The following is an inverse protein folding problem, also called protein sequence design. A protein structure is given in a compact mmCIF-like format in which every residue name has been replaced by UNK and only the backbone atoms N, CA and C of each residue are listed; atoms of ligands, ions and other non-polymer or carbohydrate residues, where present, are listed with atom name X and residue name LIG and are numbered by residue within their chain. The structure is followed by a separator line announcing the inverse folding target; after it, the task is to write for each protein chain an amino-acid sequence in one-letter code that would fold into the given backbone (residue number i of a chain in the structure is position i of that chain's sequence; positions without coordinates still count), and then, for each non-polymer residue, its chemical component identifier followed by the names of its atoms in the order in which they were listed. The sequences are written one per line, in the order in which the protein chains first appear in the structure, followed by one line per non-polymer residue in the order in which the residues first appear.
data_IF_716859401479
#
_entry.id   IF_716859401479
#
_cell.length_a   1.000
_cell.length_b   1.000
_cell.length_c   1.000
_cell.angle_alpha   90.00
_cell.angle_beta   90.00
_cell.angle_gamma   90.00
#
_symmetry.space_group_name_H-M   'P 1'
#
loop_
_entity.id
_entity.type
_entity.pdbx_description
1 polymer ?
#
# COMPACT_ATOMS: atom_id res chain seq x y z
N UNK A 1 -10.87 -9.06 -15.85
CA UNK A 1 -11.66 -9.05 -15.22
C UNK A 1 -12.69 -10.20 -15.18
N UNK A 2 -12.35 -11.23 -13.94
CA UNK A 2 -13.09 -12.23 -14.03
C UNK A 2 -14.46 -12.08 -12.47
N UNK A 3 -15.55 -12.61 -12.78
CA UNK A 3 -16.26 -13.11 -11.26
C UNK A 3 -17.41 -14.34 -11.93
N UNK A 4 -17.69 -14.71 -10.90
CA UNK A 4 -18.37 -15.70 -10.53
C UNK A 4 -19.70 -15.53 -10.10
N UNK A 5 -21.22 -16.09 -10.04
CA UNK A 5 -22.26 -16.14 -9.53
C UNK A 5 -22.33 -18.07 -8.73
N UNK A 6 -22.49 -17.67 -7.26
CA UNK A 6 -21.89 -18.95 -6.47
C UNK A 6 -23.13 -19.86 -6.84
N UNK A 7 -22.97 -20.94 -6.87
CA UNK A 7 -24.41 -22.04 -7.36
C UNK A 7 -24.64 -21.88 -8.57
N UNK A 8 -24.11 -21.17 -9.40
CA UNK A 8 -24.61 -21.21 -10.97
C UNK A 8 -23.82 -22.32 -11.54
N UNK A 9 -24.59 -22.98 -12.38
CA UNK A 9 -24.21 -23.95 -13.65
C UNK A 9 -23.78 -23.53 -14.63
N UNK A 10 -24.23 -22.18 -14.73
CA UNK A 10 -23.82 -21.43 -16.28
C UNK A 10 -24.65 -20.19 -16.15
N UNK A 11 -23.43 -19.51 -16.56
CA UNK A 11 -23.36 -17.61 -16.50
C UNK A 11 -23.46 -16.90 -17.85
N UNK A 12 -23.83 -15.91 -18.01
CA UNK A 12 -23.95 -15.46 -19.35
C UNK A 12 -23.70 -13.54 -18.98
N UNK A 13 -22.91 -12.86 -19.80
CA UNK A 13 -22.70 -11.55 -19.27
C UNK A 13 -22.52 -11.16 -20.71
N UNK A 14 -22.88 -9.97 -20.47
CA UNK A 14 -23.41 -8.86 -21.61
C UNK A 14 -22.34 -7.28 -21.65
N UNK A 15 -21.71 -6.93 -22.04
CA UNK A 15 -21.25 -6.13 -22.35
C UNK A 15 -22.02 -5.09 -22.98
N UNK A 16 -22.38 -3.97 -22.75
CA UNK A 16 -23.09 -2.93 -24.00
C UNK A 16 -22.79 -1.49 -23.87
N UNK A 17 -22.31 -0.82 -24.85
CA UNK A 17 -22.53 0.35 -24.88
C UNK A 17 -23.63 1.38 -25.57
N UNK A 18 -24.17 2.14 -25.30
CA UNK A 18 -25.41 3.39 -26.19
C UNK A 18 -26.51 1.82 -26.52
N UNK A 19 -26.80 1.17 -25.93
CA UNK A 19 -27.51 0.24 -25.93
C UNK A 19 -27.34 -0.84 -26.78
N UNK A 20 -26.07 -0.99 -27.45
CA UNK A 20 -25.66 -2.31 -28.53
C UNK A 20 -24.75 -3.10 -27.44
N UNK A 21 -24.67 -4.03 -27.73
CA UNK A 21 -23.88 -5.42 -27.48
C UNK A 21 -22.50 -5.34 -27.94
N UNK A 22 -21.33 -5.32 -26.94
CA UNK A 22 -19.86 -5.01 -27.89
C UNK A 22 -18.97 -6.42 -27.61
N UNK A 23 -19.86 -6.94 -26.04
CA UNK A 23 -19.25 -8.24 -26.09
C UNK A 23 -20.25 -9.20 -25.02
N UNK A 24 -19.79 -10.46 -25.61
CA UNK A 24 -20.73 -11.53 -24.89
C UNK A 24 -19.98 -12.64 -24.28
N UNK A 25 -19.85 -13.36 -23.69
CA UNK A 25 -19.53 -14.79 -22.71
C UNK A 25 -20.07 -15.04 -22.03
N UNK A 26 -19.92 -16.41 -21.96
CA UNK A 26 -20.56 -17.46 -21.14
C UNK A 26 -19.47 -18.24 -20.64
N UNK A 27 -19.96 -19.10 -19.05
CA UNK A 27 -19.05 -19.49 -18.38
C UNK A 27 -19.99 -20.51 -17.92
N UNK A 28 -19.53 -21.82 -16.77
CA UNK A 28 -20.16 -22.20 -16.20
C UNK A 28 -20.07 -21.54 -14.74
N UNK A 29 -18.90 -22.03 -13.95
CA UNK A 29 -19.50 -21.42 -12.36
C UNK A 29 -18.62 -19.79 -12.48
N UNK A 30 -17.90 -19.85 -13.45
CA UNK A 30 -17.32 -17.97 -13.46
C UNK A 30 -17.01 -17.84 -15.10
N UNK A 31 -16.81 -16.36 -15.35
CA UNK A 31 -16.53 -15.93 -16.71
C UNK A 31 -15.35 -15.56 -16.29
N UNK A 32 -14.42 -15.96 -17.70
CA UNK A 32 -13.02 -16.05 -18.09
C UNK A 32 -13.40 -15.20 -19.06
N UNK A 33 -12.44 -14.06 -18.94
CA UNK A 33 -12.55 -13.11 -20.09
C UNK A 33 -10.87 -13.25 -20.18
N UNK A 34 -11.13 -13.43 -22.02
CA UNK A 34 -9.82 -13.94 -22.90
C UNK A 34 -8.72 -12.05 -22.35
N UNK A 35 -7.63 -12.44 -22.17
CA UNK A 35 -6.87 -11.11 -21.94
C UNK A 35 -6.91 -9.78 -23.06
N UNK A 36 -6.47 -10.64 -24.20
CA UNK A 36 -6.90 -9.59 -25.61
C UNK A 36 -8.23 -9.43 -25.61
N UNK A 37 -9.06 -9.95 -25.63
CA UNK A 37 -10.16 -9.50 -25.86
C UNK A 37 -10.84 -8.34 -24.92
N UNK A 38 -10.50 -8.67 -23.39
CA UNK A 38 -10.29 -7.84 -22.72
C UNK A 38 -9.49 -6.30 -22.86
N UNK A 39 -8.65 -6.71 -23.52
CA UNK A 39 -7.57 -5.03 -23.78
C UNK A 39 -7.97 -4.42 -24.93
N UNK A 40 -8.51 -5.15 -25.69
CA UNK A 40 -9.20 -4.27 -27.62
C UNK A 40 -10.29 -3.74 -26.73
N UNK A 41 -11.36 -4.78 -25.84
CA UNK A 41 -12.40 -3.17 -25.45
C UNK A 41 -12.09 -2.61 -24.51
N UNK A 42 -11.11 -2.75 -23.35
CA UNK A 42 -10.71 -1.43 -22.97
C UNK A 42 -10.28 -0.03 -23.47
N UNK A 43 -9.30 -1.02 -24.89
CA UNK A 43 -9.08 0.37 -25.49
C UNK A 43 -9.77 1.36 -26.37
N UNK A 44 -10.57 0.46 -26.59
CA UNK A 44 -11.98 0.50 -27.61
C UNK A 44 -13.21 1.87 -27.04
N UNK A 45 -12.69 1.15 -25.86
CA UNK A 45 -14.30 1.90 -24.92
C UNK A 45 -13.72 3.17 -23.40
N UNK A 46 -12.28 3.47 -24.10
CA UNK A 46 -11.26 4.51 -22.76
C UNK A 46 -12.32 5.77 -22.65
N UNK A 47 -12.68 6.27 -21.63
CA UNK A 47 -13.38 7.13 -21.24
C UNK A 47 -14.62 6.57 -21.06
N UNK A 48 -15.32 5.83 -21.45
CA UNK A 48 -16.67 5.55 -21.85
C UNK A 48 -17.57 4.86 -20.62
N UNK A 49 -18.73 4.51 -20.68
CA UNK A 49 -19.47 3.67 -19.65
C UNK A 49 -19.77 2.23 -20.52
N UNK A 50 -19.73 1.23 -19.84
CA UNK A 50 -19.75 -0.46 -20.60
C UNK A 50 -21.27 -0.32 -19.17
N UNK A 51 -22.86 -0.61 -19.96
CA UNK A 51 -23.30 -1.82 -18.94
C UNK A 51 -23.24 -2.85 -19.04
N UNK A 52 -23.21 -3.54 -17.98
CA UNK A 52 -23.08 -4.72 -17.67
C UNK A 52 -24.33 -5.79 -17.22
N UNK A 53 -24.52 -6.67 -17.87
CA UNK A 53 -25.89 -7.41 -17.78
C UNK A 53 -25.30 -9.25 -17.62
N UNK A 54 -25.83 -9.29 -16.53
CA UNK A 54 -25.56 -11.11 -15.80
C UNK A 54 -26.59 -11.71 -15.96
N UNK A 55 -27.07 -12.85 -16.51
CA UNK A 55 -27.75 -14.18 -15.90
C UNK A 55 -27.31 -15.12 -15.76
N UNK A 56 -28.13 -15.93 -14.76
CA UNK A 56 -27.32 -17.22 -14.22
C UNK A 56 -28.12 -18.71 -14.01
N UNK A 57 -27.80 -19.23 -14.46
CA UNK A 57 -28.91 -21.02 -14.21
C UNK A 57 -28.50 -21.66 -12.70
N UNK A 58 -29.23 -21.57 -11.90
CA UNK A 58 -29.21 -22.05 -10.88
C UNK A 58 -29.67 -23.32 -10.83
N UNK A 59 -29.52 -24.48 -9.33
CA UNK A 59 -30.12 -25.52 -9.06
C UNK A 59 -31.72 -24.78 -8.77
N UNK A 60 -31.75 -23.53 -8.17
CA UNK A 60 -33.18 -22.28 -7.44
C UNK A 60 -34.06 -21.98 -8.90
N UNK A 61 -32.84 -22.02 -9.30
CA UNK A 61 -33.47 -20.80 -10.78
C UNK A 61 -33.00 -21.57 -12.21
N UNK A 62 -33.65 -23.09 -12.61
CA UNK A 62 -33.02 -23.74 -13.88
C UNK A 62 -33.58 -23.15 -15.08
N UNK A 63 -34.37 -22.00 -14.90
CA UNK A 63 -34.94 -20.98 -16.09
C UNK A 63 -34.36 -19.76 -16.42
N UNK A 64 -33.43 -19.60 -15.56
CA UNK A 64 -32.70 -19.06 -15.56
C UNK A 64 -33.01 -17.59 -14.55
N UNK A 65 -32.17 -16.75 -14.14
CA UNK A 65 -32.44 -15.38 -13.06
C UNK A 65 -31.29 -14.07 -13.83
N UNK A 66 -31.74 -13.10 -14.27
CA UNK A 66 -31.31 -11.80 -14.74
C UNK A 66 -30.58 -11.00 -13.65
N UNK A 67 -29.81 -10.65 -13.17
CA UNK A 67 -29.43 -9.66 -12.66
C UNK A 67 -30.03 -8.27 -12.51
N UNK A 68 -29.41 -7.32 -11.69
CA UNK A 68 -29.78 -6.41 -12.08
C UNK A 68 -28.23 -5.35 -12.61
N UNK A 69 -28.51 -4.89 -13.81
CA UNK A 69 -27.42 -4.35 -14.67
C UNK A 69 -26.71 -3.19 -13.90
N UNK A 70 -25.50 -2.85 -13.98
CA UNK A 70 -24.78 -2.07 -13.21
C UNK A 70 -23.57 -1.64 -15.15
N UNK A 71 -23.07 -0.56 -14.07
CA UNK A 71 -22.34 0.32 -15.13
C UNK A 71 -20.76 0.05 -14.69
N UNK A 72 -20.01 0.39 -15.48
CA UNK A 72 -18.33 0.18 -15.31
C UNK A 72 -17.98 1.05 -16.51
N UNK A 73 -17.21 1.84 -15.86
CA UNK A 73 -16.37 2.89 -16.05
C UNK A 73 -14.92 2.60 -16.61
N UNK A 74 -14.46 2.54 -18.20
CA UNK A 74 -13.51 2.54 -18.57
C UNK A 74 -12.37 3.51 -18.44
N UNK A 75 -11.73 3.86 -17.60
CA UNK A 75 -10.72 5.24 -17.44
C UNK A 75 -9.99 5.33 -18.79
N UNK A 76 -9.86 6.28 -18.62
CA UNK A 76 -9.05 7.21 -19.50
C UNK A 76 -7.45 6.77 -20.04
N UNK A 77 -7.34 7.49 -18.60
CA UNK A 77 -5.35 6.61 -18.17
C UNK A 77 -5.27 5.85 -17.41
N UNK A 78 -4.23 5.27 -18.09
CA UNK A 78 -3.60 4.21 -17.99
C UNK A 78 -3.17 3.39 -16.34
N UNK A 79 -3.23 2.40 -16.14
CA UNK A 79 -2.64 2.15 -14.56
C UNK A 79 -0.93 1.60 -14.68
N UNK A 80 -0.74 2.02 -14.08
CA UNK A 80 1.06 1.42 -13.70
C UNK A 80 0.89 -0.28 -13.96
N UNK A 81 1.89 -0.98 -14.84
CA UNK A 81 2.08 -2.27 -15.18
C UNK A 81 1.77 -3.49 -14.20
N UNK A 82 2.40 -2.87 -12.95
CA UNK A 82 2.85 -3.68 -11.72
C UNK A 82 2.35 -3.09 -10.76
N UNK A 83 1.73 -4.36 -9.80
CA UNK A 83 1.68 -3.72 -8.39
C UNK A 83 2.51 -4.65 -7.44
N UNK A 84 3.73 -4.40 -6.30
CA UNK A 84 4.27 -4.94 -5.40
C UNK A 84 3.36 -5.01 -4.07
N UNK A 85 3.82 -5.39 -3.37
CA UNK A 85 3.19 -5.97 -1.82
C UNK A 85 3.40 -7.14 -1.14
N UNK A 86 3.67 -7.22 0.13
CA UNK A 86 4.08 -8.03 0.91
C UNK A 86 2.59 -8.96 1.35
N UNK A 87 3.22 -10.34 1.33
CA UNK A 87 2.19 -11.30 1.58
C UNK A 87 2.18 -11.79 2.45
N UNK A 88 1.42 -11.42 4.06
CA UNK A 88 1.41 -12.45 5.42
C UNK A 88 0.53 -13.35 5.81
N UNK A 89 0.80 -14.50 6.28
CA UNK A 89 -0.21 -14.75 6.78
C UNK A 89 -1.12 -14.26 7.81
N UNK A 90 -2.45 -14.26 7.95
CA UNK A 90 -3.13 -13.45 9.06
C UNK A 90 -2.36 -14.11 10.37
N UNK A 91 -2.86 -13.58 11.43
CA UNK A 91 -2.54 -13.62 12.78
C UNK A 91 -0.45 -13.33 12.95
N UNK A 92 0.07 -14.30 13.99
CA UNK A 92 1.72 -14.50 14.18
C UNK A 92 1.81 -15.11 14.50
N UNK A 93 1.19 -16.48 13.41
CA UNK A 93 1.92 -17.45 13.11
C UNK A 93 2.75 -18.04 12.24
N UNK A 94 2.84 -17.56 11.52
CA UNK A 94 2.95 -17.71 9.71
C UNK A 94 4.42 -17.02 9.09
N UNK A 95 5.83 -16.29 10.49
CA UNK A 95 6.58 -15.34 10.08
C UNK A 95 6.88 -16.67 9.03
N UNK A 96 7.59 -17.53 9.04
CA UNK A 96 7.82 -18.23 8.34
C UNK A 96 7.55 -18.45 6.65
N UNK A 97 6.50 -17.82 6.42
CA UNK A 97 5.52 -17.75 4.99
C UNK A 97 5.32 -16.27 4.59
N UNK A 98 6.65 -15.41 4.65
CA UNK A 98 6.30 -13.95 3.93
C UNK A 98 7.03 -13.85 2.85
N UNK A 99 6.43 -13.41 2.10
CA UNK A 99 7.00 -12.50 0.75
C UNK A 99 6.91 -11.31 0.37
N UNK A 100 7.88 -10.66 -0.14
CA UNK A 100 7.25 -9.53 -1.55
C UNK A 100 7.24 -9.77 -2.64
N UNK A 101 5.60 -9.67 -3.17
CA UNK A 101 5.36 -10.21 -4.61
C UNK A 101 5.38 -8.99 -5.28
N UNK A 102 5.50 -9.31 -6.55
CA UNK A 102 4.57 -8.51 -7.59
C UNK A 102 3.68 -9.09 -8.50
N UNK A 103 2.83 -8.50 -8.83
CA UNK A 103 1.65 -8.82 -10.15
C UNK A 103 1.71 -8.20 -11.00
N UNK A 104 1.44 -8.71 -12.73
CA UNK A 104 1.35 -7.95 -13.38
C UNK A 104 0.06 -8.06 -13.35
N UNK A 105 -0.30 -6.59 -14.01
CA UNK A 105 -1.56 -5.96 -13.68
C UNK A 105 -2.59 -6.02 -15.46
N UNK A 106 -1.69 -6.46 -16.10
CA UNK A 106 -1.98 -7.19 -17.24
C UNK A 106 -2.77 -8.81 -17.34
N UNK A 107 -2.32 -9.23 -16.44
CA UNK A 107 -2.50 -10.48 -16.96
C UNK A 107 -2.57 -11.13 -15.27
N UNK A 108 -3.08 -12.22 -14.61
CA UNK A 108 -3.06 -12.94 -13.05
C UNK A 108 -1.38 -13.65 -12.73
N UNK A 109 -0.55 -13.35 -13.74
CA UNK A 109 0.93 -13.76 -13.02
C UNK A 109 1.56 -12.92 -11.60
N UNK A 110 1.67 -13.42 -10.62
CA UNK A 110 2.25 -13.42 -9.65
C UNK A 110 3.85 -14.05 -8.94
N UNK A 111 4.58 -13.18 -8.82
CA UNK A 111 5.76 -13.52 -8.55
C UNK A 111 6.82 -12.88 -7.67
N UNK A 112 7.25 -13.86 -6.76
CA UNK A 112 7.76 -13.37 -5.64
C UNK A 112 9.53 -12.53 -6.03
N UNK A 113 9.23 -11.24 -5.80
CA UNK A 113 10.83 -10.58 -5.42
C UNK A 113 11.51 -11.25 -4.43
N UNK A 114 10.92 -11.79 -3.26
CA UNK A 114 11.68 -12.26 -2.06
C UNK A 114 11.12 -13.37 -1.92
N UNK A 115 11.15 -14.07 -0.86
CA UNK A 115 10.29 -14.70 -0.15
C UNK A 115 11.15 -15.02 1.68
N UNK A 116 10.84 -15.06 2.36
CA UNK A 116 11.77 -15.46 3.60
C UNK A 116 12.54 -16.73 3.32
N UNK A 117 12.27 -17.31 2.31
CA UNK A 117 13.34 -18.71 2.52
C UNK A 117 14.95 -18.25 1.88
N UNK A 118 15.42 -16.88 1.48
CA UNK A 118 16.20 -16.80 0.89
C UNK A 118 16.87 -15.86 2.14
N UNK A 119 16.01 -15.57 3.62
CA UNK A 119 16.20 -14.81 4.56
C UNK A 119 15.85 -15.77 5.94
N UNK A 120 16.82 -17.33 5.65
CA UNK A 120 16.61 -18.59 6.40
C UNK A 120 15.63 -18.37 7.76
N UNK A 121 14.09 -18.14 7.06
CA UNK A 121 12.60 -18.17 7.68
C UNK A 121 12.52 -16.66 8.36
N UNK A 122 13.32 -15.70 8.22
CA UNK A 122 13.82 -14.53 9.14
C UNK A 122 12.53 -13.38 8.74
N UNK A 123 11.94 -12.51 9.18
CA UNK A 123 11.39 -11.65 8.30
C UNK A 123 11.52 -10.54 7.30
N UNK A 124 10.77 -10.40 6.36
CA UNK A 124 10.81 -9.16 4.97
C UNK A 124 10.19 -8.48 5.07
N UNK A 125 10.50 -7.22 5.47
CA UNK A 125 9.96 -6.35 5.07
C UNK A 125 10.14 -4.65 4.35
N UNK A 126 9.10 -3.76 4.74
CA UNK A 126 9.50 -2.34 4.41
C UNK A 126 9.82 -2.16 3.44
N UNK A 127 9.20 -2.62 2.19
CA UNK A 127 9.78 -2.68 0.73
C UNK A 127 9.75 -0.74 0.32
N UNK A 128 10.24 -0.51 -0.52
CA UNK A 128 9.95 0.92 -1.05
C UNK A 128 10.60 1.20 -2.36
N UNK A 129 9.81 1.71 -3.42
CA UNK A 129 10.59 1.88 -4.77
C UNK A 129 10.51 3.68 -5.15
N UNK A 130 12.03 3.57 -5.83
CA UNK A 130 12.05 5.12 -5.94
C UNK A 130 11.39 5.22 -7.17
N UNK A 131 10.11 6.28 -6.98
CA UNK A 131 9.30 6.68 -8.33
C UNK A 131 8.47 5.68 -8.91
N UNK A 132 8.37 4.56 -8.22
CA UNK A 132 7.84 3.10 -8.74
C UNK A 132 8.90 2.48 -9.73
N UNK A 133 9.96 2.56 -9.87
CA UNK A 133 11.30 2.17 -10.59
C UNK A 133 11.32 0.80 -9.88
N UNK A 134 11.45 -0.38 -11.01
CA UNK A 134 11.60 -1.53 -11.02
C UNK A 134 12.90 -2.14 -11.02
N UNK A 135 13.72 -1.17 -10.99
CA UNK A 135 15.81 -0.52 -10.94
C UNK A 135 16.14 -0.64 -9.79
N UNK A 136 15.31 0.57 -9.09
CA UNK A 136 15.65 1.22 -7.57
C UNK A 136 14.64 1.06 -6.94
N UNK A 137 15.42 0.33 -5.70
CA UNK A 137 14.12 -0.18 -4.77
C UNK A 137 14.97 -0.56 -3.20
N UNK A 138 14.60 -0.50 -2.23
CA UNK A 138 14.80 -1.14 -1.44
C UNK A 138 13.96 -2.13 -0.22
N UNK A 139 14.47 -3.03 0.72
CA UNK A 139 13.54 -3.92 1.48
C UNK A 139 14.67 -4.04 2.67
N UNK A 140 13.86 -4.50 3.62
CA UNK A 140 14.06 -5.10 4.88
C UNK A 140 14.16 -6.86 5.07
N UNK A 141 15.29 -6.98 5.27
CA UNK A 141 15.32 -8.46 6.24
C UNK A 141 15.85 -8.35 7.06
N UNK A 142 15.02 -8.74 7.97
CA UNK A 142 15.49 -8.84 10.05
C UNK A 142 16.18 -10.68 10.23
N UNK A 143 17.20 -10.63 10.53
CA UNK A 143 17.89 -12.13 11.10
C UNK A 143 19.37 -12.02 11.42
N UNK A 144 19.58 -12.89 11.51
CA UNK A 144 21.42 -12.86 12.29
C UNK A 144 21.86 -12.61 10.96
N UNK A 145 21.95 -12.76 9.58
CA UNK A 145 22.48 -11.71 8.56
C UNK A 145 21.46 -10.77 8.31
N UNK A 146 20.77 -10.44 8.48
CA UNK A 146 19.54 -9.07 8.25
C UNK A 146 20.47 -7.97 7.52
N UNK A 147 19.49 -7.19 7.02
CA UNK A 147 20.15 -5.61 7.10
C UNK A 147 19.24 -5.04 5.85
N UNK A 148 19.71 -3.46 5.26
CA UNK A 148 18.66 -3.05 4.47
C UNK A 148 19.63 -3.49 3.28
N UNK A 149 18.63 -4.31 1.99
CA UNK A 149 18.88 -4.40 1.17
C UNK A 149 18.64 -2.92 -0.13
N UNK A 150 19.26 -2.48 -0.57
CA UNK A 150 19.64 -1.52 -1.35
C UNK A 150 19.63 -1.83 -2.95
N UNK A 151 19.07 -1.89 -4.06
CA UNK A 151 19.04 -2.09 -5.34
C UNK A 151 18.99 -1.03 -6.19
N UNK A 152 20.10 -0.60 -6.93
CA UNK A 152 20.53 0.66 -7.79
C UNK A 152 21.26 -0.09 -9.16
N UNK A 153 19.97 -0.01 -10.20
CA UNK A 153 20.46 -0.39 -11.53
C UNK A 153 20.98 -1.22 -12.06
N UNK A 154 19.83 -2.47 -11.23
CA UNK A 154 20.36 -3.88 -11.58
C UNK A 154 21.80 -4.53 -10.11
N UNK A 155 22.38 -3.27 -9.55
CA UNK A 155 23.40 -3.60 -7.97
C UNK A 155 22.46 -3.80 -6.90
N UNK A 156 22.78 -4.63 -6.16
CA UNK A 156 22.37 -5.26 -4.87
C UNK A 156 23.30 -4.46 -3.84
N UNK A 157 23.49 -4.16 -2.78
CA UNK A 157 23.95 -4.34 -1.51
C UNK A 157 23.48 -4.30 -0.22
N UNK A 158 24.04 -5.01 0.41
CA UNK A 158 23.37 -5.04 1.86
C UNK A 158 23.96 -4.00 2.61
N UNK A 159 23.06 -3.05 3.66
CA UNK A 159 23.49 -1.59 4.30
C UNK A 159 23.34 -2.30 5.90
N UNK A 160 23.89 -1.76 6.85
CA UNK A 160 23.24 -1.59 7.83
C UNK A 160 22.90 -0.12 8.52
N UNK A 161 21.82 0.07 8.31
CA UNK A 161 21.52 1.73 8.75
C UNK A 161 20.55 1.70 9.87
N UNK A 162 21.67 2.07 11.36
CA UNK A 162 20.63 1.32 12.10
C UNK A 162 21.33 3.04 13.50
N UNK A 163 20.50 3.58 14.49
CA UNK A 163 21.00 4.62 15.10
C UNK A 163 20.53 3.60 16.46
N UNK A 164 21.61 4.06 17.87
CA UNK A 164 20.79 3.76 19.01
C UNK A 164 20.93 1.80 19.03
N UNK A 165 20.95 1.19 18.34
CA UNK A 165 21.12 -0.21 18.51
C UNK A 165 19.99 -0.59 17.88
N UNK A 166 19.04 0.43 17.13
CA UNK A 166 17.79 0.38 16.55
C UNK A 166 17.94 0.07 14.57
N UNK A 167 17.00 -0.43 13.85
CA UNK A 167 17.25 -0.72 12.52
C UNK A 167 15.92 0.66 11.88
N UNK A 168 16.88 1.31 10.68
CA UNK A 168 16.07 2.22 10.14
C UNK A 168 14.73 0.95 9.54
N UNK A 169 13.04 1.85 9.64
CA UNK A 169 12.07 1.36 9.15
C UNK A 169 11.13 2.35 8.26
N UNK A 170 10.45 2.02 8.34
CA UNK A 170 9.14 2.99 7.00
C UNK A 170 9.90 3.25 5.63
N UNK A 171 10.98 3.20 5.13
CA UNK A 171 11.30 3.89 4.47
C UNK A 171 11.08 4.65 2.97
N UNK A 172 11.41 5.82 2.61
CA UNK A 172 10.41 6.55 1.86
C UNK A 172 11.63 7.10 0.96
N UNK A 173 11.75 6.63 -0.84
CA UNK A 173 12.92 7.57 -1.22
C UNK A 173 12.55 8.67 -1.53
N UNK A 174 13.57 9.35 -1.40
CA UNK A 174 13.94 11.35 -2.41
C UNK A 174 13.45 10.64 -3.67
N UNK A 175 12.64 11.86 -4.24
CA UNK A 175 12.39 11.75 -6.33
C UNK A 175 13.81 11.42 -6.66
N UNK A 176 14.80 11.95 -6.41
CA UNK A 176 16.22 11.65 -7.34
C UNK A 176 16.94 10.60 -7.38
N UNK A 177 16.28 9.71 -6.29
CA UNK A 177 17.16 8.83 -5.91
C UNK A 177 18.44 8.29 -5.29
N UNK A 178 18.59 9.50 -4.40
CA UNK A 178 19.84 9.45 -3.62
C UNK A 178 20.10 9.36 -2.74
N UNK A 179 18.53 9.89 -1.58
CA UNK A 179 18.52 9.98 -0.70
C UNK A 179 17.51 8.94 -0.05
N UNK A 180 17.49 8.42 0.78
CA UNK A 180 16.11 7.56 1.63
C UNK A 180 16.00 8.45 3.04
N UNK A 181 14.74 8.76 3.29
CA UNK A 181 14.43 8.73 4.79
C UNK A 181 13.71 7.63 5.47
N UNK A 182 14.09 7.64 6.47
CA UNK A 182 13.61 6.69 7.51
C UNK A 182 13.18 6.93 8.70
N UNK A 183 12.23 5.98 9.62
CA UNK A 183 12.27 6.18 10.71
C UNK A 183 13.00 5.29 11.71
N UNK A 184 13.31 5.69 12.82
CA UNK A 184 14.24 4.05 13.94
C UNK A 184 13.30 4.21 14.79
N UNK A 185 12.66 2.88 14.94
CA UNK A 185 11.76 2.61 15.42
C UNK A 185 11.80 1.64 16.52
N UNK A 186 10.92 1.66 18.16
CA UNK A 186 11.20 0.21 19.15
C UNK A 186 9.78 -0.43 18.78
N UNK A 187 8.98 -1.23 17.84
CA UNK A 187 7.84 -1.26 18.01
C UNK A 187 7.64 -2.95 18.89
N UNK A 188 6.59 -2.07 19.87
CA UNK A 188 5.89 -3.15 20.36
C UNK A 188 4.56 -3.62 19.96
N UNK A 189 4.13 -4.87 20.14
CA UNK A 189 2.73 -5.47 19.87
C UNK A 189 2.09 -6.42 21.11
N UNK A 190 1.25 -6.09 21.24
CA UNK A 190 0.22 -6.13 22.90
C UNK A 190 -1.33 -6.82 22.01
N UNK A 191 -1.26 -7.87 22.82
CA UNK A 191 -2.49 -8.72 22.54
C UNK A 191 -3.64 -7.97 23.64
N UNK A 192 -4.92 -7.36 23.33
CA UNK A 192 -6.01 -7.68 24.06
C UNK A 192 -7.18 -8.63 24.36
N UNK A 193 -7.29 -9.31 25.08
CA UNK A 193 -8.45 -9.81 24.92
C UNK A 193 -9.94 -9.46 25.52
N UNK A 194 -10.14 -8.65 25.94
CA UNK A 194 -11.31 -7.60 25.90
C UNK A 194 -11.70 -6.34 25.18
N UNK A 195 -10.94 -6.06 24.12
CA UNK A 195 -10.75 -4.70 23.10
C UNK A 195 -11.95 -5.36 22.25
N UNK A 196 -11.93 -4.47 20.86
CA UNK A 196 -12.31 -4.77 19.98
C UNK A 196 -11.35 -4.76 18.87
N UNK A 197 -10.59 -4.33 18.83
CA UNK A 197 -8.50 -4.45 18.76
C UNK A 197 -8.42 -5.29 18.98
N UNK A 198 -7.98 -6.69 18.73
CA UNK A 198 -7.56 -7.68 19.62
C UNK A 198 -6.01 -7.34 19.87
N UNK A 199 -5.32 -6.82 18.93
CA UNK A 199 -4.11 -6.34 18.46
C UNK A 199 -3.67 -5.28 18.49
N UNK A 200 -2.53 -4.68 19.12
CA UNK A 200 -2.05 -3.09 18.84
C UNK A 200 -0.79 -3.16 18.67
N UNK A 201 -0.36 -2.50 17.41
CA UNK A 201 0.98 -2.21 17.42
C UNK A 201 1.38 -0.58 17.20
N UNK A 202 2.31 -0.77 18.77
CA UNK A 202 2.90 0.96 18.88
C UNK A 202 4.44 1.27 18.26
N UNK A 203 5.00 2.04 18.70
CA UNK A 203 5.91 2.73 18.70
C UNK A 203 6.05 2.94 20.35
N UNK A 204 7.14 2.68 20.80
CA UNK A 204 7.79 3.52 22.63
C UNK A 204 8.37 4.64 21.79
N UNK A 205 9.13 4.61 21.25
CA UNK A 205 10.10 5.77 20.27
C UNK A 205 9.80 5.54 19.13
N UNK A 206 10.11 6.73 18.45
CA UNK A 206 10.42 6.33 16.54
C UNK A 206 11.33 8.25 16.55
N UNK A 207 12.18 8.18 15.39
CA UNK A 207 13.16 9.17 15.24
C UNK A 207 12.88 8.96 13.58
N UNK A 208 13.56 10.78 12.82
CA UNK A 208 13.72 10.64 11.83
C UNK A 208 15.02 10.49 11.56
N UNK A 209 15.45 10.02 10.29
CA UNK A 209 17.28 9.83 9.72
C UNK A 209 16.97 9.74 8.37
N UNK A 210 17.94 10.72 7.76
CA UNK A 210 18.21 10.50 6.16
C UNK A 210 19.28 9.67 6.07
N UNK A 211 19.13 8.64 4.89
CA UNK A 211 20.07 8.31 4.35
C UNK A 211 20.61 8.71 2.90
N UNK A 212 22.05 9.07 2.48
CA UNK A 212 22.76 9.44 1.46
C UNK A 212 23.34 8.29 1.08
N UNK A 213 22.45 7.62 0.15
CA UNK A 213 23.37 6.51 -0.46
C UNK A 213 24.21 6.70 -1.61
N UNK A 214 25.04 7.65 -1.78
CA UNK A 214 26.26 8.15 -2.38
C UNK A 214 27.13 8.08 -1.69
N UNK A 215 27.51 8.54 -0.58
CA UNK A 215 27.97 8.81 0.46
C UNK A 215 28.28 7.61 1.60
N UNK A 216 27.50 6.91 1.87
CA UNK A 216 26.86 5.86 2.87
C UNK A 216 26.84 6.17 4.15
N UNK A 217 26.54 7.36 3.89
CA UNK A 217 26.17 8.18 5.66
C UNK A 217 24.73 8.47 6.30
N UNK A 218 24.19 7.91 7.60
CA UNK A 218 23.22 8.38 8.15
C UNK A 218 23.14 10.08 8.21
N UNK A 219 22.55 11.13 8.69
CA UNK A 219 22.39 12.28 8.39
C UNK A 219 21.23 12.17 9.41
N UNK A 220 21.48 12.39 11.00
CA UNK A 220 20.72 12.88 12.08
C UNK A 220 20.34 13.93 12.35
N UNK A 221 18.98 14.43 12.56
CA UNK A 221 18.42 16.25 13.12
C UNK A 221 17.78 16.13 14.30
N UNK A 222 19.01 17.01 15.63
CA UNK A 222 18.58 16.44 16.77
C UNK A 222 17.10 16.92 17.55
N UNK A 223 16.27 17.90 16.15
CA UNK A 223 15.15 18.56 16.59
C UNK A 223 14.06 17.14 16.41
N UNK A 224 14.28 16.10 15.67
CA UNK A 224 13.53 14.85 15.46
C UNK A 224 14.38 13.75 15.79
N UNK A 225 15.54 13.82 17.34
CA UNK A 225 15.78 12.67 18.21
C UNK A 225 15.80 13.05 19.14
N UNK A 226 14.70 13.59 20.00
CA UNK A 226 14.06 13.83 21.45
C UNK A 226 13.89 12.93 21.90
N UNK A 227 13.82 12.62 23.26
CA UNK A 227 12.72 11.81 23.88
C UNK A 227 11.42 12.33 24.20
N UNK A 228 11.03 13.27 23.73
CA UNK A 228 9.62 13.87 23.84
C UNK A 228 8.85 14.13 22.85
N UNK A 229 9.45 13.44 21.28
CA UNK A 229 7.97 13.43 20.43
C UNK A 229 9.03 11.79 19.73
N UNK A 230 7.49 11.92 18.90
CA UNK A 230 7.85 10.86 18.01
C UNK A 230 7.50 10.77 16.82
N UNK A 231 8.61 10.42 15.72
CA UNK A 231 8.75 10.85 14.63
C UNK A 231 8.49 9.46 13.33
N UNK A 232 7.42 9.78 12.68
CA UNK A 232 7.42 8.27 11.84
C UNK A 232 6.94 8.24 10.61
N UNK A 233 7.10 7.63 9.76
CA UNK A 233 6.25 7.22 8.41
C UNK A 233 6.63 8.51 7.43
N UNK A 234 8.29 8.12 7.36
CA UNK A 234 8.51 9.88 6.16
C UNK A 234 7.93 9.90 4.68
N UNK A 235 7.51 10.29 4.28
CA UNK A 235 7.37 10.94 2.47
C UNK A 235 7.94 11.96 2.21
N UNK A 236 8.68 12.12 1.10
CA UNK A 236 9.33 12.95 0.58
C UNK A 236 7.68 13.57 -0.10
N UNK A 237 8.40 14.97 -1.09
CA UNK A 237 7.35 15.54 -1.78
C UNK A 237 7.55 15.21 -3.45
N UNK A 238 6.70 15.35 -4.03
CA UNK A 238 7.13 14.41 -5.78
C UNK A 238 8.42 15.84 -6.50
N UNK A 239 8.14 16.84 -5.57
CA UNK A 239 9.32 17.92 -6.16
C UNK A 239 10.55 17.53 -4.91
N UNK A 240 10.59 17.04 -4.17
CA UNK A 240 12.07 16.69 -3.57
C UNK A 240 12.00 17.76 -2.44
N UNK A 241 11.11 18.54 -2.34
CA UNK A 241 11.20 20.16 -1.59
C UNK A 241 10.99 19.59 -0.06
N UNK A 242 10.35 18.63 0.13
CA UNK A 242 9.69 18.51 1.67
C UNK A 242 10.02 16.84 2.09
N UNK A 243 9.44 16.96 3.27
CA UNK A 243 9.72 15.83 3.69
C UNK A 243 8.64 16.09 4.79
N UNK A 244 7.43 14.93 4.16
CA UNK A 244 6.08 14.94 5.71
C UNK A 244 6.37 13.62 6.36
N UNK A 245 5.67 14.02 7.49
CA UNK A 245 6.21 12.67 8.27
C UNK A 245 4.92 13.09 9.65
N UNK A 246 4.59 11.79 10.17
CA UNK A 246 3.85 11.81 11.21
C UNK A 246 4.66 11.99 12.73
N UNK A 247 4.16 12.57 13.43
CA UNK A 247 4.61 13.54 14.96
C UNK A 247 3.40 12.94 15.70
N UNK A 248 3.55 12.78 17.16
CA UNK A 248 2.78 12.34 18.49
C UNK A 248 3.92 12.80 19.48
N UNK A 249 3.41 13.32 20.69
CA UNK A 249 4.51 13.59 22.03
C UNK A 249 4.24 11.86 22.53
N UNK A 250 5.32 11.48 23.08
CA UNK A 250 5.51 10.68 23.79
C UNK A 250 4.78 10.12 25.04
N UNK A 251 4.42 8.96 24.86
CA UNK A 251 3.57 7.79 25.73
C UNK A 251 3.88 6.86 26.91
N UNK A 252 3.26 6.97 27.91
CA UNK A 252 3.66 6.19 28.93
C UNK A 252 2.75 4.52 28.41
N UNK A 253 3.29 4.10 27.44
CA UNK A 253 2.95 2.70 26.80
C UNK A 253 2.91 1.40 27.57
N UNK A 254 2.22 0.50 27.84
CA UNK A 254 0.92 0.42 27.00
C UNK A 254 -0.32 1.06 27.50
N UNK A 255 -0.37 1.75 28.51
CA UNK A 255 -1.14 1.90 29.23
C UNK A 255 -2.09 3.44 28.55
N UNK A 256 -1.45 4.65 27.29
CA UNK A 256 -1.97 5.88 26.85
C UNK A 256 -2.16 5.18 25.35
N UNK A 257 -1.97 3.99 24.86
CA UNK A 257 -1.94 3.84 23.51
C UNK A 257 -3.23 4.10 22.80
N UNK A 258 -4.54 4.56 23.42
CA UNK A 258 -6.30 4.82 23.26
C UNK A 258 -5.63 6.35 23.28
N UNK A 259 -4.65 6.69 23.50
CA UNK A 259 -4.84 8.52 23.39
C UNK A 259 -3.44 8.86 22.76
N UNK A 260 -3.15 8.03 21.82
CA UNK A 260 -1.93 8.31 21.05
C UNK A 260 -2.94 8.89 19.60
N UNK A 261 -2.51 10.18 19.41
CA UNK A 261 -2.70 10.88 18.25
C UNK A 261 -1.56 11.68 16.85
N UNK A 262 -1.32 11.13 16.33
CA UNK A 262 -0.65 11.54 15.26
C UNK A 262 -0.63 12.69 14.26
N UNK A 263 -0.28 13.89 14.78
CA UNK A 263 -0.07 14.72 13.61
C UNK A 263 0.66 14.57 12.19
N UNK A 264 0.03 15.22 10.86
CA UNK A 264 0.99 15.06 10.14
C UNK A 264 2.18 16.86 9.98
N UNK A 265 3.47 16.48 9.69
CA UNK A 265 4.26 18.01 10.17
C UNK A 265 5.12 17.59 8.31
N UNK A 266 5.25 18.92 8.02
CA UNK A 266 6.04 19.05 7.16
C UNK A 266 7.48 19.53 7.59
N UNK A 267 8.81 19.81 6.47
CA UNK A 267 9.55 19.87 7.06
C UNK A 267 10.51 20.64 5.27
N UNK A 268 11.19 21.56 5.04
CA UNK A 268 12.09 21.67 4.02
C UNK A 268 12.82 21.16 3.79
N UNK A 269 13.19 20.50 2.55
CA UNK A 269 14.51 19.39 2.74
C UNK A 269 15.67 20.01 1.33
N UNK A 270 16.45 20.06 1.99
CA UNK A 270 18.20 20.42 1.12
C UNK A 270 18.62 19.47 0.69
N UNK A 271 18.09 19.31 -0.89
CA UNK A 271 18.83 18.25 -1.72
C UNK A 271 20.80 17.98 -1.73
N UNK A 272 21.08 19.21 -1.76
CA UNK A 272 22.30 19.37 -1.58
C UNK A 272 23.31 18.61 -0.28
N UNK A 273 22.64 18.66 0.54
CA UNK A 273 23.36 18.46 2.27
C UNK A 273 22.42 17.17 2.33
N UNK A 274 20.99 16.93 2.27
CA UNK A 274 20.72 15.70 3.12
C UNK A 274 19.92 16.67 4.32
N UNK A 275 20.12 17.61 4.28
CA UNK A 275 19.48 18.20 5.67
C UNK A 275 17.91 18.92 5.76
N UNK A 276 17.59 19.00 7.13
CA UNK A 276 16.40 19.56 7.02
C UNK A 276 16.32 20.59 7.26
N UNK A 277 15.45 21.61 6.73
CA UNK A 277 15.29 22.99 7.02
C UNK A 277 14.08 23.40 7.89
N UNK A 278 13.85 24.97 8.05
CA UNK A 278 12.63 25.47 9.01
C UNK A 278 12.39 26.07 8.10
N UNK A 279 10.75 26.23 8.11
CA UNK A 279 10.07 25.95 9.48
C UNK A 279 10.17 24.45 9.15
N UNK A 280 9.26 23.84 10.67
CA UNK A 280 8.65 22.78 10.50
C UNK A 280 6.86 22.89 10.64
N UNK A 281 6.48 22.79 9.62
CA UNK A 281 4.88 23.34 9.04
C UNK A 281 3.64 21.77 9.68
N UNK A 282 2.60 22.22 10.48
CA UNK A 282 1.50 21.35 10.80
C UNK A 282 0.49 21.57 9.30
N UNK A 283 0.78 19.92 9.07
CA UNK A 283 -0.62 19.82 7.31
C UNK A 283 -1.97 19.44 8.00
N UNK A 284 -1.45 18.26 9.50
CA UNK A 284 -2.88 17.74 9.85
C UNK A 284 -2.88 17.89 11.61
N UNK A 285 -3.52 18.57 12.05
CA UNK A 285 -3.30 18.78 13.44
C UNK A 285 -4.41 17.50 14.25
N UNK A 286 -3.72 16.19 14.76
CA UNK A 286 -4.53 15.52 15.51
C UNK A 286 -5.66 16.08 16.77
N UNK A 287 -4.67 16.92 17.45
CA UNK A 287 -5.92 17.84 18.55
C UNK A 287 -6.79 18.57 18.17
N UNK A 288 -6.54 19.17 17.02
CA UNK A 288 -7.55 19.97 16.54
C UNK A 288 -9.12 19.23 15.50
N UNK A 289 -8.50 17.96 14.81
CA UNK A 289 -9.18 17.70 14.11
C UNK A 289 -9.78 16.14 14.40
N UNK A 290 -9.33 15.43 15.19
CA UNK A 290 -9.08 14.48 15.95
C UNK A 290 -8.66 13.05 15.51
N UNK A 291 -8.55 12.21 15.95
CA UNK A 291 -7.85 10.93 15.62
C UNK A 291 -6.61 11.01 15.35
N UNK A 292 -5.72 9.56 14.82
CA UNK A 292 -4.31 9.75 14.51
C UNK A 292 -4.23 9.21 13.12
N UNK A 293 -3.27 10.04 12.41
CA UNK A 293 -2.89 10.01 11.13
C UNK A 293 -1.40 9.06 10.88
N UNK A 294 -1.48 7.83 10.06
CA UNK A 294 -0.11 7.73 9.14
C UNK A 294 -0.11 7.41 7.89
N UNK A 295 0.98 6.75 7.57
CA UNK A 295 1.22 6.74 6.16
C UNK A 295 0.76 7.59 4.92
N UNK A 296 1.31 9.21 5.33
CA UNK A 296 1.15 9.88 4.37
C UNK A 296 1.84 9.50 3.04
N UNK A 297 1.13 10.09 1.63
CA UNK A 297 1.48 9.80 0.61
C UNK A 297 1.10 11.03 -0.09
N UNK A 298 1.98 12.04 -0.89
CA UNK A 298 1.83 13.50 -1.80
C UNK A 298 0.96 13.05 -3.43
N UNK A 299 0.64 13.09 -3.88
CA UNK A 299 0.11 12.81 -4.80
C UNK A 299 1.15 13.29 -6.26
N UNK A 300 1.67 12.54 -7.35
CA UNK A 300 2.18 12.83 -8.17
C UNK A 300 2.69 13.95 -8.47
N UNK A 301 1.38 14.59 -9.21
CA UNK A 301 1.47 16.41 -8.84
C UNK A 301 1.24 17.36 -8.24
N UNK A 302 1.61 16.80 -6.84
CA UNK A 302 2.03 17.86 -5.66
C UNK A 302 0.66 18.58 -5.37
N UNK A 303 -0.40 17.66 -5.58
CA UNK A 303 -1.49 18.44 -5.17
C UNK A 303 -2.68 17.93 -3.74
N UNK A 304 -2.36 16.85 -3.68
CA UNK A 304 -3.12 16.32 -2.97
C UNK A 304 -2.31 15.55 -1.63
N UNK A 305 -2.57 15.67 -0.70
CA UNK A 305 -2.11 14.07 0.92
C UNK A 305 -3.09 13.77 0.79
N UNK A 306 -2.82 12.01 0.66
CA UNK A 306 -3.68 11.07 1.04
C UNK A 306 -3.20 10.03 2.60
N UNK A 307 -3.38 10.50 3.44
CA UNK A 307 -3.31 9.37 4.52
C UNK A 307 -3.91 8.26 5.04
N UNK A 308 -4.00 7.70 6.12
CA UNK A 308 -4.16 6.50 6.55
C UNK A 308 -5.04 7.08 8.17
N UNK A 309 -5.84 7.24 8.37
CA UNK A 309 -7.07 7.84 9.89
C UNK A 309 -7.37 6.57 10.70
N UNK A 310 -7.04 6.41 12.11
CA UNK A 310 -7.87 6.20 13.15
C UNK A 310 -8.19 6.95 13.92
N UNK A 311 -9.50 6.21 14.98
CA UNK A 311 -9.86 7.07 16.77
C UNK A 311 -8.44 7.24 16.86
N UNK A 312 -7.21 6.61 17.09
CA UNK A 312 -6.04 6.58 17.67
C UNK A 312 -4.96 5.43 17.37
N UNK A 313 -3.70 5.59 17.67
CA UNK A 313 -2.86 4.44 17.59
C UNK A 313 -1.80 5.01 16.51
N UNK A 314 -1.02 3.56 16.24
CA UNK A 314 0.09 4.38 15.40
C UNK A 314 -0.06 3.72 13.87
N UNK A 315 -1.07 2.12 14.08
CA UNK A 315 -1.02 0.96 12.62
C UNK A 315 -2.64 0.97 12.42
N UNK A 316 -3.37 1.84 11.78
CA UNK A 316 -4.53 1.93 11.56
C UNK A 316 -5.17 0.42 10.68
N UNK A 317 -4.23 -0.58 10.17
CA UNK A 317 -4.49 -1.61 9.65
C UNK A 317 -4.84 -2.77 10.59
N UNK A 318 -4.85 -2.24 11.88
CA UNK A 318 -5.52 -3.06 13.38
C UNK A 318 -6.95 -2.19 13.82
N UNK A 319 -6.94 -1.18 13.25
CA UNK A 319 -8.70 -0.52 13.75
C UNK A 319 -9.18 -0.39 12.58
N UNK A 320 -10.44 -1.25 13.03
CA UNK A 320 -11.50 -1.65 11.83
C UNK A 320 -12.35 -0.44 11.78
N UNK A 321 -12.32 0.87 11.97
CA UNK A 321 -12.82 2.10 12.12
C UNK A 321 -11.62 3.03 10.68
N UNK A 322 -10.68 2.46 10.79
CA UNK A 322 -9.86 3.46 9.63
C UNK A 322 -10.26 3.72 8.59
N UNK A 323 -9.94 4.57 8.30
CA UNK A 323 -10.21 4.91 7.06
C UNK A 323 -9.46 5.78 6.58
N UNK A 324 -9.20 6.18 4.65
CA UNK A 324 -8.27 6.97 3.70
C UNK A 324 -8.75 8.76 3.80
N UNK A 325 -8.21 9.51 4.35
CA UNK A 325 -8.45 10.71 4.21
C UNK A 325 -7.52 11.57 3.18
N UNK A 326 -8.20 12.62 2.78
CA UNK A 326 -7.45 13.43 1.38
C UNK A 326 -7.42 15.15 2.06
N UNK A 327 -6.18 15.17 2.09
CA UNK A 327 -6.05 16.76 2.05
C UNK A 327 -5.90 17.52 1.12
N UNK A 328 -6.43 18.74 0.16
CA UNK A 328 -5.87 19.52 -0.91
C UNK A 328 -4.79 20.20 -0.29
N UNK A 329 -3.56 20.36 -0.52
CA UNK A 329 -2.34 20.81 -0.35
C UNK A 329 -2.39 22.18 -0.86
N UNK A 330 -3.24 22.72 -1.41
CA UNK A 330 -3.28 24.07 -2.32
C UNK A 330 -4.31 24.84 -1.04
N UNK A 331 -5.36 23.95 -0.67
CA UNK A 331 -6.75 25.06 0.04
C UNK A 331 -6.29 24.65 1.79
N UNK A 332 -5.64 23.81 1.92
CA UNK A 332 -5.57 22.95 3.70
C UNK A 332 -6.82 22.36 3.60
N UNK A 333 -8.15 21.71 2.81
CA UNK A 333 -9.06 21.01 3.05
C UNK A 333 -9.37 19.82 3.01
N UNK A 334 -9.57 19.21 4.67
CA UNK A 334 -9.75 17.98 4.67
C UNK A 334 -10.74 17.27 4.14
N UNK A 335 -10.95 16.13 3.53
CA UNK A 335 -11.90 15.78 2.66
C UNK A 335 -12.27 13.98 3.36
N UNK A 336 -12.74 13.34 3.85
CA UNK A 336 -13.32 12.28 4.04
C UNK A 336 -13.76 11.53 2.90
N UNK A 337 -13.33 10.72 1.84
CA UNK A 337 -14.12 10.91 0.49
C UNK A 337 -14.68 9.53 0.88
N UNK A 338 -15.81 9.79 0.58
CA UNK A 338 -17.09 8.27 0.98
C UNK A 338 -16.95 7.06 -0.12
N UNK A 339 -16.27 7.26 -1.62
CA UNK A 339 -16.46 6.39 -2.45
C UNK A 339 -15.72 5.52 -2.22
N UNK A 340 -14.34 5.45 -1.38
CA UNK A 340 -13.32 4.89 -0.89
C UNK A 340 -13.17 4.21 0.18
N UNK A 341 -13.85 4.73 1.08
CA UNK A 341 -13.59 4.03 2.33
C UNK A 341 -15.01 2.81 2.59
N UNK A 342 -15.15 2.20 3.67
CA UNK A 342 -15.82 1.08 3.36
C UNK A 342 -16.12 0.67 5.15
N UNK A 343 -16.73 -0.08 5.46
CA UNK A 343 -16.38 -1.22 6.90
C UNK A 343 -15.55 -1.74 6.62
N UNK A 344 -14.59 -1.87 7.78
CA UNK A 344 -13.23 -3.05 8.32
C UNK A 344 -12.21 -1.29 7.86
N UNK A 345 -11.34 -2.01 8.28
CA UNK A 345 -10.41 -1.19 8.16
C UNK A 345 -9.67 -0.98 6.45
N UNK A 346 -9.44 0.29 6.55
CA UNK A 346 -8.82 1.11 4.76
C UNK A 346 -7.24 1.52 5.23
N UNK A 347 -6.03 1.27 5.11
CA UNK A 347 -5.40 2.10 5.52
C UNK A 347 -3.72 1.41 4.03
N UNK A 348 -2.48 1.72 4.27
CA UNK A 348 -1.53 0.92 3.33
C UNK A 348 -1.92 1.39 1.99
N UNK A 349 -1.65 2.75 1.86
CA UNK A 349 -2.17 2.93 -0.01
C UNK A 349 -0.83 3.79 -0.60
N UNK A 350 -0.76 3.83 -1.90
CA UNK A 350 0.24 4.49 -2.69
C UNK A 350 -0.50 4.92 -4.00
N UNK A 351 -0.08 6.07 -4.62
CA UNK A 351 -0.07 6.52 -5.86
C UNK A 351 0.27 5.90 -6.95
N UNK A 352 -0.70 5.87 -7.77
CA UNK A 352 0.33 5.64 -9.72
C UNK A 352 1.26 6.46 -9.54
N UNK A 353 1.95 6.08 -11.09
CA UNK A 353 2.94 7.08 -11.29
C UNK A 353 1.96 8.49 -12.11
N UNK A 354 1.06 8.18 -12.38
CA UNK A 354 0.34 9.60 -13.01
C UNK A 354 -0.69 9.78 -11.92
N UNK A 355 -1.01 9.36 -10.97
CA UNK A 355 -1.65 9.95 -10.30
C UNK A 355 -2.90 9.81 -10.45
N UNK A 356 -3.20 9.00 -11.11
CA UNK A 356 -4.77 8.48 -11.74
C UNK A 356 -5.62 7.67 -10.73
N UNK A 357 -4.83 6.74 -9.98
CA UNK A 357 -5.19 5.17 -9.32
C UNK A 357 -4.16 5.55 -8.37
N UNK A 358 -4.92 4.71 -7.04
CA UNK A 358 -4.60 4.84 -5.82
C UNK A 358 -4.97 2.87 -5.63
N UNK A 359 -3.73 2.31 -5.71
CA UNK A 359 -3.98 1.29 -4.47
C UNK A 359 -3.68 1.50 -3.16
N UNK A 360 -4.23 0.42 -2.39
CA UNK A 360 -4.79 0.28 -1.00
C UNK A 360 -5.07 -0.89 -0.42
N UNK A 361 -4.73 -1.39 0.61
CA UNK A 361 -5.39 -2.77 1.98
C UNK A 361 -6.55 -2.56 2.46
N UNK A 362 -7.36 -3.02 2.55
CA UNK A 362 -8.60 -3.30 3.01
C UNK A 362 -9.16 -4.26 3.70
N UNK A 363 -9.82 -4.45 4.97
CA UNK A 363 -10.49 -5.84 5.28
C UNK A 363 -12.13 -5.66 4.66
N UNK A 364 -12.56 -5.21 4.42
CA UNK A 364 -13.88 -4.54 4.04
C UNK A 364 -14.70 -6.09 3.25
N UNK A 365 -13.95 -7.19 3.15
CA UNK A 365 -14.60 -8.39 3.13
C UNK A 365 -15.12 -9.43 4.08
N UNK A 366 -13.67 -9.90 5.23
CA UNK A 366 -14.24 -10.65 6.01
C UNK A 366 -13.90 -10.06 7.67
N UNK A 367 -13.41 -9.14 7.46
CA UNK A 367 -12.82 -8.10 8.44
C UNK A 367 -11.11 -8.88 9.33
N UNK A 368 -10.64 -9.77 8.73
CA UNK A 368 -9.72 -10.47 9.24
C UNK A 368 -8.54 -10.54 8.29
N UNK A 369 -8.52 -10.96 7.09
CA UNK A 369 -7.41 -10.96 5.66
C UNK A 369 -7.35 -9.50 5.36
N UNK A 370 -6.40 -8.68 5.03
CA UNK A 370 -6.29 -7.51 3.93
C UNK A 370 -6.27 -7.89 2.47
N UNK A 371 -7.35 -7.15 1.65
CA UNK A 371 -7.28 -7.77 -0.01
C UNK A 371 -6.63 -6.48 -0.78
N UNK A 372 -6.19 -6.71 -1.67
CA UNK A 372 -5.76 -4.92 -2.10
C UNK A 372 -6.88 -5.07 -3.33
N UNK A 373 -7.64 -3.24 -3.35
CA UNK A 373 -8.51 -2.25 -3.92
C UNK A 373 -7.72 -1.56 -4.74
N UNK A 374 -8.47 -1.68 -5.94
CA UNK A 374 -8.14 -0.21 -6.96
C UNK A 374 -9.17 0.89 -7.28
N UNK A 375 -8.66 2.08 -7.10
CA UNK A 375 -9.64 3.56 -6.81
C UNK A 375 -9.24 4.15 -7.83
N UNK A 376 -10.26 4.53 -8.96
CA UNK A 376 -9.53 5.49 -10.29
C UNK A 376 -9.93 6.81 -9.61
N UNK A 377 -8.91 7.95 -10.01
CA UNK A 377 -8.71 9.36 -8.78
C UNK A 377 -9.17 10.19 -10.49
N UNK A 378 -9.96 11.33 -10.35
CA UNK A 378 -10.01 12.28 -11.10
C UNK A 378 -11.03 13.76 -10.41
N UNK A 379 -10.68 14.94 -10.69
CA UNK A 379 -11.00 15.76 -10.12
C UNK A 379 -11.07 15.86 -9.01
N UNK A 380 -10.08 15.22 -8.38
CA UNK A 380 -10.35 15.35 -6.70
C UNK A 380 -11.28 14.54 -5.86
N UNK A 381 -11.89 13.79 -6.37
CA UNK A 381 -12.64 12.39 -6.18
C UNK A 381 -12.38 11.41 -6.69
N UNK A 382 -12.42 10.28 -5.55
CA UNK A 382 -12.46 8.87 -6.01
C UNK A 382 -13.49 8.00 -6.66
N UNK A 383 -13.44 7.39 -7.94
CA UNK A 383 -14.35 6.66 -8.08
C UNK A 383 -14.45 5.01 -7.26
N UNK A 384 -15.99 4.61 -7.16
CA UNK A 384 -16.01 3.18 -6.60
C UNK A 384 -14.60 2.15 -6.69
N UNK A 385 -14.07 1.88 -5.69
CA UNK A 385 -12.92 0.46 -5.68
C UNK A 385 -13.17 -0.55 -6.52
N UNK A 386 -12.44 -1.40 -7.06
CA UNK A 386 -12.33 -2.95 -7.09
C UNK A 386 -11.30 -3.39 -7.18
N UNK A 387 -12.04 -4.47 -6.36
CA UNK A 387 -10.69 -5.55 -5.67
C UNK A 387 -9.46 -6.04 -7.07
N UNK A 388 -8.39 -6.58 -6.64
CA UNK A 388 -7.56 -7.26 -7.57
C UNK A 388 -8.35 -8.42 -7.85
N UNK A 389 -8.21 -8.35 -9.33
CA UNK A 389 -8.81 -9.55 -10.06
C UNK A 389 -8.19 -10.70 -9.63
N UNK A 390 -8.64 -11.84 -9.69
CA UNK A 390 -7.92 -13.36 -9.66
C UNK A 390 -8.44 -13.88 -10.67
N UNK A 391 -7.62 -15.05 -10.97
CA UNK A 391 -7.96 -15.95 -12.20
C UNK A 391 -9.28 -17.00 -11.68
N UNK A 392 -9.37 -17.07 -10.34
CA UNK A 392 -10.27 -17.75 -9.87
C UNK A 392 -10.52 -16.79 -8.89
N UNK A 393 -11.83 -16.02 -9.22
CA UNK A 393 -12.77 -14.87 -8.22
C UNK A 393 -12.72 -15.49 -6.90
N UNK A 394 -13.24 -16.64 -6.08
CA UNK A 394 -12.85 -16.89 -4.82
C UNK A 394 -11.67 -17.13 -3.91
N UNK A 395 -10.53 -16.97 -5.59
CA UNK A 395 -9.29 -17.26 -4.62
C UNK A 395 -9.09 -16.03 -3.59
N UNK A 396 -9.49 -14.47 -3.26
CA UNK A 396 -9.24 -13.55 -2.42
C UNK A 396 -9.51 -14.10 -1.07
N UNK A 397 -10.69 -14.88 -1.28
CA UNK A 397 -11.37 -15.40 0.32
C UNK A 397 -10.78 -16.70 0.62
N UNK A 398 -10.94 -17.39 -0.03
CA UNK A 398 -9.97 -18.85 -0.06
C UNK A 398 -8.61 -18.88 0.17
N UNK A 399 -7.97 -17.30 -0.05
CA UNK A 399 -6.37 -17.31 0.06
C UNK A 399 -6.17 -16.85 1.48
N UNK A 400 -5.85 -17.71 2.70
CA UNK A 400 -5.48 -17.67 3.86
C UNK A 400 -4.37 -16.38 4.17
N UNK A 401 -4.55 -15.27 3.16
CA UNK A 401 -3.12 -14.26 3.44
C UNK A 401 -4.18 -13.10 3.62
N UNK A 402 -2.98 -11.75 4.24
CA UNK A 402 -3.13 -10.26 3.99
C UNK A 402 -2.26 -9.87 2.97
N UNK A 403 -2.73 -8.71 2.28
CA UNK A 403 -1.89 -8.30 1.23
C UNK A 403 -1.68 -7.23 1.75
N UNK A 404 -0.48 -6.49 2.17
CA UNK A 404 0.49 -5.46 3.33
C UNK A 404 0.93 -4.31 2.27
N UNK A 405 1.32 -3.09 2.54
CA UNK A 405 1.95 -2.31 1.78
C UNK A 405 1.96 -2.35 0.58
N UNK A 406 1.04 -1.95 -0.31
CA UNK A 406 1.32 -2.06 -2.02
C UNK A 406 1.81 -1.14 -2.39
N UNK A 407 2.73 -1.27 -3.46
CA UNK A 407 3.16 -0.13 -3.89
C UNK A 407 2.89 -0.32 -5.89
N UNK A 408 2.37 0.84 -6.59
CA UNK A 408 2.18 0.29 -7.91
C UNK A 408 3.95 0.78 -8.67
N UNK A 409 4.05 -0.23 -8.99
CA UNK A 409 5.96 -0.27 -9.96
C UNK A 409 5.28 0.10 -11.62
N UNK A 410 6.13 0.32 -12.26
CA UNK A 410 6.05 0.68 -13.81
C UNK A 410 6.22 -0.43 -14.69
N UNK A 411 7.32 -1.35 -14.08
CA UNK A 411 7.07 -2.54 -14.87
C UNK A 411 7.97 -3.75 -13.73
N UNK A 412 8.25 -4.84 -14.22
CA UNK A 412 8.33 -6.09 -13.90
C UNK A 412 10.10 -5.78 -12.78
N UNK A 413 9.88 -6.23 -11.61
CA UNK A 413 11.52 -6.14 -11.08
C UNK A 413 11.71 -7.77 -11.47
N UNK A 414 13.20 -7.38 -12.09
CA UNK A 414 13.79 -8.78 -12.11
C UNK A 414 15.06 -8.58 -11.24
N UNK A 415 15.24 -9.59 -10.51
CA UNK A 415 15.73 -9.87 -9.07
C UNK A 415 16.56 -11.24 -9.65
N UNK A 416 17.92 -11.46 -8.96
CA UNK A 416 18.56 -12.19 -9.27
C UNK A 416 18.49 -12.70 -7.18
N UNK A 417 17.48 -13.86 -7.28
CA UNK A 417 17.04 -14.85 -5.51
C UNK A 417 18.56 -15.15 -5.33
N UNK A 418 19.02 -16.07 -5.93
CA UNK A 418 20.33 -16.52 -5.39
C UNK A 418 21.20 -15.57 -5.00
N UNK A 419 21.29 -14.55 -5.60
CA UNK A 419 22.27 -13.66 -5.41
C UNK A 419 22.09 -12.90 -4.16
N UNK A 420 21.01 -12.63 -3.86
CA UNK A 420 19.79 -11.58 -2.63
C UNK A 420 20.17 -12.88 -1.84
N UNK A 421 19.84 -14.34 -1.53
CA UNK A 421 20.17 -15.34 -0.31
C UNK A 421 21.33 -15.50 -0.41
N UNK A 422 22.70 -15.17 -1.10
CA UNK A 422 24.06 -15.58 -0.70
C UNK A 422 24.02 -14.24 0.14
N UNK A 423 23.75 -12.95 -0.59
CA UNK A 423 24.10 -11.48 0.29
C UNK A 423 23.55 -11.87 1.88
N UNK A 424 22.32 -11.89 2.00
CA UNK A 424 21.60 -12.49 3.47
C UNK A 424 22.07 -13.57 4.00
N UNK A 425 22.98 -14.62 4.06
CA UNK A 425 23.39 -15.53 4.52
C UNK A 425 25.01 -15.02 4.63
N UNK A 426 26.16 -14.20 4.21
CA UNK A 426 27.31 -13.41 4.24
C UNK A 426 27.20 -12.84 5.54
N UNK A 427 27.66 -13.52 6.66
CA UNK A 427 28.36 -12.95 7.43
C UNK A 427 29.28 -11.57 7.12
N UNK A 428 28.95 -10.79 8.24
CA UNK A 428 29.48 -9.45 8.06
C UNK A 428 31.11 -9.58 8.51
#
# INVERSE_FOLDING_TARGET
LNFGVRGAKNIRVIFSHAGKSVLELGGDEYIDIPTQTWREMLDSYKGRELAVNVAAWTKEHPDGIQYKSFTIHIAEEAIDGYVAYRLIPPGYIGWNKMAIMQRDLSSFEETPIITNNENEGGCINCHNFCQGSPNRYMLHARNKGGGTIIVKDGKMEKKDIAIHSHNATYPNWHPDGRFIAFSVNDVHQSFYSHCVSKIEVFDNFSDLIIYDTQTDQVIEDERFADTLQMETFPAFSPDGKYLYFCSSPTHILPFDVDSMAYSILRVPFDIKTGKLGTPVDTVYNAHIQGGSASHPRISPDGKYLLFAWAESGTFPIQHPESELMLIDLKTNKLYKPDNINAQGADSYHSWSSNGKWVVFASRRIEGRTTNLFFAYFINGQFCKPFMLPQANPEQNVQRFFSYNVPEFIKGKVDVDRDAMSAMLQSKK
#
